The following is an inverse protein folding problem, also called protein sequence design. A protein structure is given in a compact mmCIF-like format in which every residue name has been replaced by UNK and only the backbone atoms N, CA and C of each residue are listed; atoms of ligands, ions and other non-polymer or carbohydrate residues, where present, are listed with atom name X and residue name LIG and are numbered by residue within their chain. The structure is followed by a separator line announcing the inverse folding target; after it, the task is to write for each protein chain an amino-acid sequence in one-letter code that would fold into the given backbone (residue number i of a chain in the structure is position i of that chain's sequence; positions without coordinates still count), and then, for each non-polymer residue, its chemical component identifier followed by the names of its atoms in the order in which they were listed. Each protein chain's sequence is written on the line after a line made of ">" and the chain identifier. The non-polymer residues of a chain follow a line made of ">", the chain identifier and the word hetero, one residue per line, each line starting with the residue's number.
data_IF_641399359437
#
_entry.id   IF_641399359437
#
_cell.length_a   1.000
_cell.length_b   1.000
_cell.length_c   1.000
_cell.angle_alpha   90.00
_cell.angle_beta   90.00
_cell.angle_gamma   90.00
#
_symmetry.space_group_name_H-M   'P 1'
#
loop_
_entity.id
_entity.type
_entity.pdbx_description
1 polymer ?
#
# COMPACT_ATOMS: atom_id res chain seq x y z
N UNK A 1 -6.48 -5.48 -0.22
CA UNK A 1 -7.54 -4.61 0.00
C UNK A 1 -6.91 -3.16 0.89
N UNK A 2 -7.83 -2.59 0.87
CA UNK A 2 -7.69 -0.70 0.91
C UNK A 2 -8.32 -0.41 2.26
N UNK A 3 -8.12 0.56 3.01
CA UNK A 3 -8.49 0.93 4.04
C UNK A 3 -8.43 2.34 4.38
N UNK A 4 -9.54 3.23 4.58
CA UNK A 4 -9.45 4.36 4.88
C UNK A 4 -9.71 5.16 6.39
N UNK A 5 -8.47 5.77 6.51
CA UNK A 5 -9.02 6.06 8.57
C UNK A 5 -9.19 7.63 8.13
N UNK A 6 -10.82 7.72 8.49
CA UNK A 6 -10.66 9.51 8.58
C UNK A 6 -11.55 9.35 10.18
N UNK A 7 -10.60 9.21 11.15
CA UNK A 7 -11.17 8.88 12.72
C UNK A 7 -9.65 9.62 13.59
N UNK A 8 -8.65 9.69 12.50
CA UNK A 8 -7.28 10.69 12.72
C UNK A 8 -7.61 11.88 13.43
N UNK A 9 -7.34 12.16 14.56
CA UNK A 9 -7.44 13.47 15.62
C UNK A 9 -6.51 14.19 15.13
N UNK A 10 -6.81 15.47 14.57
CA UNK A 10 -6.33 16.79 14.31
C UNK A 10 -5.46 16.27 12.68
N UNK A 11 -5.76 15.35 12.04
CA UNK A 11 -5.17 14.99 10.76
C UNK A 11 -5.78 14.62 9.47
N UNK A 12 -5.62 14.76 8.44
CA UNK A 12 -6.44 14.36 7.03
C UNK A 12 -6.66 12.87 7.32
N UNK A 13 -7.39 12.21 6.64
CA UNK A 13 -7.88 10.76 5.63
C UNK A 13 -6.73 10.31 5.47
N UNK A 14 -6.00 9.17 5.99
CA UNK A 14 -5.12 8.66 5.59
C UNK A 14 -5.22 7.50 4.37
N UNK A 15 -5.32 6.72 3.84
CA UNK A 15 -5.40 5.23 2.86
C UNK A 15 -4.76 4.27 3.95
N UNK A 16 -4.74 3.50 3.83
CA UNK A 16 -3.46 1.96 4.46
C UNK A 16 -4.09 1.12 3.07
N UNK A 17 -2.69 0.35 3.07
CA UNK A 17 -2.56 -0.72 2.02
C UNK A 17 -2.55 -2.06 3.19
N UNK A 18 -3.72 -1.99 3.85
CA UNK A 18 -4.40 -3.05 4.50
C UNK A 18 -3.44 -4.66 4.39
N UNK A 19 -3.69 -5.51 3.06
CA UNK A 19 -3.43 -6.76 2.97
C UNK A 19 -2.90 -6.25 0.99
N UNK A 20 -2.04 -6.67 0.88
CA UNK A 20 -1.68 -6.95 -0.35
C UNK A 20 -0.97 -8.70 -0.59
N UNK A 21 -1.29 -9.36 -1.52
CA UNK A 21 -1.32 -10.96 -1.46
C UNK A 21 -1.28 -11.08 -2.86
N UNK A 22 0.04 -11.99 -3.45
CA UNK A 22 0.02 -12.13 -4.71
C UNK A 22 0.30 -14.01 -4.69
N UNK A 23 -0.49 -14.23 -5.51
CA UNK A 23 -0.50 -15.85 -5.52
C UNK A 23 1.21 -16.21 -5.92
N UNK A 24 2.00 -17.55 -4.78
CA UNK A 24 2.93 -17.77 -5.38
C UNK A 24 3.48 -18.26 -6.67
N UNK A 25 2.65 -19.05 -7.44
CA UNK A 25 3.51 -19.11 -8.95
C UNK A 25 2.93 -17.90 -9.56
N UNK A 26 2.50 -16.52 -9.34
CA UNK A 26 2.81 -15.36 -10.05
C UNK A 26 3.61 -14.28 -9.31
N UNK A 27 4.46 -14.61 -8.38
CA UNK A 27 5.05 -13.68 -8.00
C UNK A 27 6.43 -13.47 -8.81
N UNK A 28 6.78 -12.23 -8.78
CA UNK A 28 7.39 -11.81 -9.60
C UNK A 28 7.50 -11.09 -11.31
N UNK A 29 5.91 -11.26 -11.33
CA UNK A 29 5.10 -10.80 -12.75
C UNK A 29 4.96 -9.32 -12.90
N UNK A 30 5.11 -8.46 -10.95
CA UNK A 30 4.60 -7.33 -10.90
C UNK A 30 3.35 -6.67 -10.40
N UNK A 31 2.60 -8.08 -10.31
CA UNK A 31 0.98 -7.74 -9.97
C UNK A 31 1.34 -7.15 -8.32
N UNK A 32 2.13 -7.55 -7.50
CA UNK A 32 1.97 -6.80 -6.13
C UNK A 32 2.51 -5.17 -6.51
N UNK A 33 3.59 -4.81 -7.36
CA UNK A 33 3.43 -3.57 -8.07
C UNK A 33 2.39 -2.55 -8.31
N UNK A 34 1.65 -3.36 -9.16
CA UNK A 34 0.40 -2.71 -9.82
C UNK A 34 -0.61 -2.91 -9.19
N UNK A 35 -0.80 -3.74 -8.12
CA UNK A 35 -2.26 -3.77 -7.18
C UNK A 35 -1.77 -2.52 -6.41
N UNK A 36 -0.44 -1.97 -5.60
CA UNK A 36 -0.14 -1.09 -5.00
C UNK A 36 -0.19 0.08 -5.64
N UNK A 37 -0.20 0.44 -6.39
CA UNK A 37 -0.45 1.49 -7.62
C UNK A 37 -2.09 2.01 -7.67
N UNK A 38 -2.66 0.78 -7.84
CA UNK A 38 -4.06 0.99 -8.18
C UNK A 38 -4.83 1.35 -6.70
N UNK A 39 -4.18 1.23 -5.75
CA UNK A 39 -4.58 1.40 -4.40
C UNK A 39 -4.18 2.87 -4.51
N UNK A 40 -3.15 3.46 -4.38
CA UNK A 40 -2.83 4.65 -3.74
C UNK A 40 -3.40 5.66 -5.33
N UNK A 41 -3.78 4.90 -6.24
CA UNK A 41 -4.47 6.19 -7.30
C UNK A 41 -5.32 6.06 -7.09
N UNK A 42 -6.63 4.87 -6.60
CA UNK A 42 -7.67 5.06 -5.92
C UNK A 42 -7.55 6.11 -4.63
N UNK A 43 -6.62 6.21 -4.09
CA UNK A 43 -6.83 7.08 -2.66
C UNK A 43 -6.36 8.54 -3.34
N UNK A 44 -5.60 8.89 -4.19
CA UNK A 44 -5.59 10.02 -4.64
C UNK A 44 -6.50 10.41 -5.18
N UNK A 45 -7.55 9.58 -6.17
CA UNK A 45 -9.07 9.79 -6.83
C UNK A 45 -10.28 10.02 -5.80
N UNK A 46 -9.66 9.92 -4.46
CA UNK A 46 -10.73 10.18 -3.58
C UNK A 46 -10.30 11.57 -2.42
N UNK A 47 -9.29 12.28 -3.02
CA UNK A 47 -8.02 13.55 -2.46
C UNK A 47 -7.81 13.06 -1.53
N UNK A 48 -7.39 11.72 -0.93
CA UNK A 48 -6.40 11.54 -0.16
C UNK A 48 -4.76 11.46 -0.33
N UNK A 49 -4.16 12.09 0.10
CA UNK A 49 -2.93 12.31 -0.52
C UNK A 49 -1.90 11.37 0.30
N UNK A 50 -1.93 10.39 1.53
CA UNK A 50 -1.05 10.27 2.46
C UNK A 50 -1.61 8.50 2.70
N UNK A 51 -0.87 7.31 2.37
CA UNK A 51 -1.11 5.95 2.25
C UNK A 51 0.23 5.83 3.40
N UNK A 52 -0.30 4.53 4.36
CA UNK A 52 0.27 3.90 4.96
C UNK A 52 0.05 2.65 4.75
N UNK A 53 1.55 1.76 5.27
CA UNK A 53 1.18 0.28 5.36
C UNK A 53 1.77 -0.49 6.30
N UNK A 54 1.59 -1.55 7.22
CA UNK A 54 2.63 -1.98 7.72
C UNK A 54 3.15 -3.51 7.02
N UNK A 55 4.80 -3.89 7.27
CA UNK A 55 4.93 -5.12 6.35
C UNK A 55 6.06 -5.51 7.72
N UNK A 56 6.04 -7.27 7.95
CA UNK A 56 7.02 -7.55 8.41
C UNK A 56 8.38 -7.30 8.23
N UNK A 57 9.41 -7.35 9.19
CA UNK A 57 11.07 -6.95 8.76
C UNK A 57 11.35 -7.98 8.33
N UNK A 58 10.70 -9.08 8.01
CA UNK A 58 11.52 -10.11 7.76
C UNK A 58 11.03 -10.31 6.32
N UNK A 59 9.81 -9.95 5.87
CA UNK A 59 9.36 -9.74 4.27
C UNK A 59 10.15 -8.72 3.05
N UNK A 60 11.43 -9.37 3.39
CA UNK A 60 12.55 -8.39 2.59
C UNK A 60 11.71 -8.30 1.32
N UNK A 61 11.20 -9.25 0.38
CA UNK A 61 10.30 -8.46 -0.71
C UNK A 61 9.43 -7.72 -0.55
N UNK A 62 8.28 -7.31 0.72
CA UNK A 62 7.53 -6.70 0.72
C UNK A 62 8.26 -5.42 0.88
N UNK A 63 9.52 -5.11 1.91
CA UNK A 63 10.23 -3.69 2.31
C UNK A 63 10.47 -3.57 1.02
N UNK A 64 11.61 -4.14 0.05
CA UNK A 64 12.26 -3.71 -1.20
C UNK A 64 11.35 -3.06 -2.26
N UNK A 65 9.62 -3.93 -2.24
CA UNK A 65 8.95 -3.39 -3.26
C UNK A 65 7.96 -2.17 -2.79
N UNK A 66 7.56 -1.86 -1.58
CA UNK A 66 7.26 -0.36 -0.68
C UNK A 66 8.22 0.31 -0.88
N UNK A 67 9.30 0.02 -0.34
CA UNK A 67 10.47 1.65 -0.80
C UNK A 67 10.70 1.98 -1.81
N UNK A 68 10.94 0.96 -2.84
CA UNK A 68 10.49 1.51 -4.00
C UNK A 68 9.65 2.13 -4.52
N UNK A 69 8.53 1.89 -3.86
CA UNK A 69 6.89 2.52 -4.25
C UNK A 69 7.20 4.33 -3.10
N UNK A 70 8.15 5.05 -2.67
CA UNK A 70 8.29 5.47 -2.23
C UNK A 70 7.76 5.83 -0.57
N UNK A 71 7.67 4.16 0.12
CA UNK A 71 6.77 4.04 1.21
C UNK A 71 9.02 4.32 2.32
N UNK A 72 8.52 4.45 3.35
CA UNK A 72 9.97 4.68 4.21
C UNK A 72 9.61 4.56 5.87
#
# INVERSE_FOLDING_TARGET
>A
WTKIHHDLVNQAPVGELYVVGVDPEYIGHGIGRAVSIAAMNYFFNKGITEAMLYVDADNVKGLKLYESLGFN
#
